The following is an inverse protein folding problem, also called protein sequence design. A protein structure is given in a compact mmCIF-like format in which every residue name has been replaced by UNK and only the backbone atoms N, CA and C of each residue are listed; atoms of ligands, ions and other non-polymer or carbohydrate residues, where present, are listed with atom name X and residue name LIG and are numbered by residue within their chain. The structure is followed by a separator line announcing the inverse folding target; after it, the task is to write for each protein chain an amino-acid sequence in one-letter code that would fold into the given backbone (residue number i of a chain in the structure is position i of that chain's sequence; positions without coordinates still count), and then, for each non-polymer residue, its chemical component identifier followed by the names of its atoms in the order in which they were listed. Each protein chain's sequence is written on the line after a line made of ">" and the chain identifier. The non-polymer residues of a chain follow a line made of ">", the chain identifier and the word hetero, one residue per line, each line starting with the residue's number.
data_IF_214854664939
#
_entry.id   IF_214854664939
#
_cell.length_a   1.000
_cell.length_b   1.000
_cell.length_c   1.000
_cell.angle_alpha   90.00
_cell.angle_beta   90.00
_cell.angle_gamma   90.00
#
_symmetry.space_group_name_H-M   'P 1'
#
loop_
_entity.id
_entity.type
_entity.pdbx_description
1 polymer ?
#
# COMPACT_ATOMS: atom_id res chain seq x y z
N UNK A 1 19.26 -20.64 7.17
CA UNK A 1 19.14 -20.46 5.58
C UNK A 1 18.18 -19.96 4.89
N UNK A 2 18.60 -19.67 3.82
CA UNK A 2 17.66 -19.27 2.82
C UNK A 2 17.45 -20.00 2.21
N UNK A 3 15.65 -20.72 2.17
CA UNK A 3 15.38 -21.49 1.56
C UNK A 3 15.16 -21.63 -0.08
N UNK A 4 14.05 -21.74 -0.89
CA UNK A 4 13.91 -21.98 -1.98
C UNK A 4 14.07 -21.43 -3.07
N UNK A 5 14.24 -19.86 -2.85
CA UNK A 5 15.39 -19.30 -3.65
C UNK A 5 16.56 -19.76 -4.41
N UNK A 6 17.26 -20.74 -3.00
CA UNK A 6 18.86 -20.75 -3.13
C UNK A 6 19.06 -21.92 -4.04
N UNK A 7 18.01 -23.08 -4.05
CA UNK A 7 17.35 -24.09 -4.96
C UNK A 7 16.72 -23.59 -6.16
N UNK A 8 16.37 -22.37 -6.41
CA UNK A 8 15.74 -21.82 -7.75
C UNK A 8 16.99 -20.95 -8.48
N UNK A 9 18.08 -21.35 -7.90
CA UNK A 9 19.69 -20.60 -8.34
C UNK A 9 19.22 -18.99 -8.27
N UNK A 10 19.15 -18.34 -7.65
CA UNK A 10 18.45 -17.00 -7.27
C UNK A 10 19.25 -16.61 -6.47
N UNK A 11 19.97 -15.27 -6.64
CA UNK A 11 20.75 -14.81 -5.26
C UNK A 11 20.06 -13.37 -4.60
N UNK A 12 19.92 -13.39 -3.34
CA UNK A 12 19.22 -12.41 -2.79
C UNK A 12 20.71 -11.32 -2.30
N UNK A 13 20.32 -10.23 -2.53
CA UNK A 13 20.80 -8.62 -1.88
C UNK A 13 20.22 -9.07 -0.45
N UNK A 14 21.54 -9.22 0.67
CA UNK A 14 21.62 -9.32 1.96
C UNK A 14 20.41 -8.20 2.74
N UNK A 15 20.50 -6.90 2.23
CA UNK A 15 19.69 -5.86 2.58
C UNK A 15 17.99 -6.12 2.29
N UNK A 16 17.78 -7.25 1.29
CA UNK A 16 16.56 -7.35 0.97
C UNK A 16 15.20 -7.98 1.69
N UNK A 17 15.95 -9.03 2.51
CA UNK A 17 15.79 -9.48 4.00
C UNK A 17 15.45 -8.83 4.89
N UNK A 18 16.35 -7.59 5.52
CA UNK A 18 15.99 -6.66 6.13
C UNK A 18 14.82 -5.74 6.23
N UNK A 19 14.57 -5.32 4.49
CA UNK A 19 13.76 -4.32 4.01
C UNK A 19 12.64 -4.76 3.93
N UNK A 20 12.24 -6.15 4.07
CA UNK A 20 11.09 -7.15 3.96
C UNK A 20 10.41 -6.70 4.93
N UNK A 21 11.24 -7.72 6.14
CA UNK A 21 10.53 -7.66 7.31
C UNK A 21 10.71 -5.90 7.81
N UNK A 22 11.08 -5.11 7.31
CA UNK A 22 10.48 -3.50 8.17
C UNK A 22 9.62 -3.11 7.57
N UNK A 23 9.28 -3.75 5.83
CA UNK A 23 7.72 -3.51 5.28
C UNK A 23 6.71 -4.21 6.18
N UNK A 24 7.03 -5.08 6.59
CA UNK A 24 5.99 -6.03 7.73
C UNK A 24 5.49 -5.47 8.27
N UNK A 25 6.47 -5.46 9.64
CA UNK A 25 6.22 -4.37 10.80
C UNK A 25 5.99 -5.57 11.81
N UNK A 26 5.50 -5.96 12.97
CA UNK A 26 4.68 -7.06 13.71
C UNK A 26 3.85 -7.42 13.26
N UNK A 27 3.22 -7.13 12.13
CA UNK A 27 1.85 -7.70 11.81
C UNK A 27 1.80 -9.41 11.33
N UNK A 28 1.07 -9.83 12.34
CA UNK A 28 0.57 -12.10 12.07
C UNK A 28 -0.05 -11.88 11.49
N UNK A 29 0.18 -13.22 10.02
CA UNK A 29 -0.30 -13.23 8.90
C UNK A 29 -0.37 -12.49 7.54
N UNK A 30 0.88 -11.82 7.35
CA UNK A 30 1.72 -10.98 6.61
C UNK A 30 2.53 -11.99 5.00
N UNK A 31 2.73 -13.27 5.61
CA UNK A 31 2.98 -14.37 4.39
C UNK A 31 2.99 -13.87 3.36
N UNK A 32 1.38 -14.06 2.77
CA UNK A 32 0.88 -14.13 1.52
C UNK A 32 1.29 -13.09 0.78
N UNK A 33 1.31 -11.31 1.66
CA UNK A 33 1.57 -10.37 0.85
C UNK A 33 2.99 -10.41 0.56
N UNK A 34 4.24 -10.90 1.36
CA UNK A 34 5.64 -11.07 1.21
C UNK A 34 5.95 -12.07 0.04
N UNK A 35 5.04 -13.03 -0.42
CA UNK A 35 5.24 -14.26 -1.08
C UNK A 35 4.68 -13.59 -2.54
N UNK A 36 3.54 -12.48 -2.80
CA UNK A 36 3.36 -11.74 -3.79
C UNK A 36 4.05 -10.57 -4.11
N UNK A 37 4.46 -10.00 -3.79
CA UNK A 37 5.87 -8.81 -3.53
C UNK A 37 7.03 -9.04 -4.19
N UNK A 38 7.40 -10.33 -3.31
CA UNK A 38 8.48 -11.01 -3.89
C UNK A 38 8.28 -11.90 -5.25
N UNK A 39 7.59 -12.51 -5.60
CA UNK A 39 7.08 -12.92 -7.05
C UNK A 39 6.89 -11.90 -8.24
N UNK A 40 6.36 -10.66 -7.66
CA UNK A 40 6.30 -9.28 -8.82
C UNK A 40 7.37 -8.58 -8.82
N UNK A 41 8.49 -8.89 -7.43
CA UNK A 41 10.30 -8.79 -7.52
C UNK A 41 10.81 -9.17 -8.70
N UNK A 42 10.58 -11.07 -8.72
CA UNK A 42 10.90 -11.98 -9.37
C UNK A 42 10.92 -11.89 -10.69
N UNK A 43 9.69 -11.39 -10.70
CA UNK A 43 9.06 -11.06 -12.66
C UNK A 43 9.86 -9.91 -13.20
N UNK A 44 9.85 -8.81 -12.28
CA UNK A 44 10.79 -7.52 -12.93
C UNK A 44 12.38 -8.26 -12.80
N UNK A 45 12.89 -8.74 -12.20
CA UNK A 45 14.41 -8.63 -11.97
C UNK A 45 15.22 -8.73 -13.29
N UNK A 46 16.35 -8.30 -13.48
CA UNK A 46 17.12 -8.99 -14.34
C UNK A 46 18.50 -9.37 -14.25
N UNK A 47 18.22 -10.50 -15.20
CA UNK A 47 19.41 -11.60 -14.62
C UNK A 47 18.75 -12.59 -13.14
N UNK A 48 19.55 -12.79 -12.44
CA UNK A 48 19.58 -13.86 -11.70
C UNK A 48 19.51 -13.29 -9.96
N UNK A 49 19.73 -11.77 -9.85
CA UNK A 49 19.83 -11.07 -8.52
C UNK A 49 17.93 -10.67 -8.16
N UNK A 50 17.95 -10.84 -6.90
CA UNK A 50 16.76 -9.93 -6.35
C UNK A 50 17.51 -9.14 -5.73
N UNK A 51 17.12 -8.00 -6.21
CA UNK A 51 17.71 -6.35 -5.28
C UNK A 51 16.87 -5.86 -4.96
N UNK A 52 17.22 -5.20 -4.00
CA UNK A 52 16.24 -4.22 -3.10
C UNK A 52 15.65 -3.17 -4.11
N UNK A 53 16.26 -2.45 -5.03
CA UNK A 53 15.95 -1.34 -6.00
C UNK A 53 14.63 -2.66 -6.96
N UNK A 54 14.71 -3.39 -7.82
CA UNK A 54 13.57 -4.09 -7.75
C UNK A 54 12.62 -4.54 -7.23
N UNK A 55 12.35 -5.00 -5.63
CA UNK A 55 11.80 -4.75 -4.96
C UNK A 55 10.56 -3.54 -4.78
N UNK A 56 11.41 -2.54 -4.44
CA UNK A 56 11.19 -1.59 -4.52
C UNK A 56 10.26 -0.44 -5.71
N UNK A 57 10.98 -1.03 -6.80
CA UNK A 57 10.36 -0.62 -8.17
C UNK A 57 8.89 -1.88 -8.52
N UNK A 58 8.97 -2.76 -7.87
CA UNK A 58 7.41 -3.82 -7.89
C UNK A 58 6.67 -3.08 -6.90
N UNK A 59 6.77 -1.87 -5.84
CA UNK A 59 6.15 -1.15 -4.62
C UNK A 59 6.30 -1.90 -3.79
N UNK A 60 6.81 -3.09 -3.93
CA UNK A 60 6.86 -4.13 -2.29
C UNK A 60 5.71 -4.37 -1.82
N UNK A 61 5.24 -4.71 -0.81
CA UNK A 61 4.35 -5.08 0.42
C UNK A 61 2.83 -3.79 0.05
N UNK A 62 3.64 -2.68 -0.11
CA UNK A 62 3.19 -1.62 0.22
C UNK A 62 2.14 -1.74 -1.28
N UNK A 63 2.66 -1.86 -2.17
CA UNK A 63 1.55 -1.83 -3.69
C UNK A 63 0.79 -3.02 -4.06
N UNK A 64 1.12 -4.20 -3.22
CA UNK A 64 0.25 -5.61 -3.13
C UNK A 64 -1.31 -4.89 -2.35
N UNK A 65 -0.67 -4.30 -1.33
CA UNK A 65 -1.55 -4.12 0.24
C UNK A 65 -2.91 -2.77 -0.84
N UNK A 66 -2.04 -1.83 -1.32
CA UNK A 66 -3.00 -0.92 -2.21
C UNK A 66 -3.92 -1.36 -3.39
N UNK A 67 -3.34 -2.52 -4.28
CA UNK A 67 -4.22 -3.04 -5.09
C UNK A 67 -5.54 -3.82 -4.41
N UNK A 68 -4.76 -4.71 -3.08
CA UNK A 68 -5.70 -5.47 -2.76
C UNK A 68 -6.85 -4.57 -1.98
N UNK A 69 -6.68 -2.75 -1.11
CA UNK A 69 -7.76 -1.99 -0.99
C UNK A 69 -8.45 -1.02 -2.04
N UNK A 70 -8.43 -0.95 -3.39
CA UNK A 70 -9.00 -0.64 -4.65
C UNK A 70 -9.33 -1.82 -5.23
N UNK A 71 -8.91 -3.19 -5.17
CA UNK A 71 -10.01 -3.69 -5.65
C UNK A 71 -11.29 -4.32 -4.78
N UNK A 72 -11.26 -4.24 -3.05
CA UNK A 72 -12.60 -4.53 -2.63
C UNK A 72 -13.15 -3.12 -2.15
N UNK A 73 -12.78 -2.15 -2.51
CA UNK A 73 -13.50 -0.98 -2.07
C UNK A 73 -14.15 -0.35 -3.32
N UNK A 74 -13.42 -0.62 -4.66
CA UNK A 74 -13.78 -0.83 -5.74
C UNK A 74 -15.17 -1.77 -6.60
N UNK A 75 -15.20 -2.98 -5.42
CA UNK A 75 -15.83 -3.40 -5.86
C UNK A 75 -17.17 -3.35 -4.95
N UNK A 76 -17.29 -2.64 -3.95
CA UNK A 76 -18.90 -1.98 -3.33
C UNK A 76 -19.38 -0.85 -4.14
N UNK A 77 -20.47 -0.96 -3.95
CA UNK A 77 -21.34 0.17 -4.32
C UNK A 77 -21.32 1.59 -3.81
N UNK A 78 -21.37 2.70 -4.61
CA UNK A 78 -20.83 4.28 -4.31
C UNK A 78 -21.19 4.83 -3.12
N UNK A 79 -22.43 4.01 -2.27
CA UNK A 79 -22.64 4.58 -0.79
C UNK A 79 -21.52 3.39 -0.14
N UNK A 80 -21.65 2.28 -0.02
CA UNK A 80 -20.64 1.55 1.01
C UNK A 80 -19.65 1.89 0.59
N UNK A 81 -18.68 2.67 -0.76
CA UNK A 81 -17.56 2.70 -0.71
C UNK A 81 -17.15 4.46 -0.47
N UNK A 82 -17.91 5.34 -0.19
CA UNK A 82 -18.00 6.30 0.72
C UNK A 82 -17.58 6.29 2.43
N UNK A 83 -18.38 5.37 2.68
CA UNK A 83 -18.38 4.74 4.03
C UNK A 83 -17.06 4.09 4.39
N UNK A 84 -16.74 3.46 3.62
CA UNK A 84 -14.91 2.79 3.72
C UNK A 84 -14.22 4.16 3.93
N UNK A 85 -14.23 4.75 3.14
CA UNK A 85 -13.23 6.28 2.88
C UNK A 85 -13.22 7.12 4.45
N UNK A 86 -14.75 7.11 4.56
CA UNK A 86 -15.30 7.95 6.19
C UNK A 86 -14.17 7.03 7.08
N UNK A 87 -14.48 5.75 7.43
CA UNK A 87 -13.99 4.83 8.31
C UNK A 87 -12.51 5.08 8.27
N UNK A 88 -11.56 4.68 7.16
CA UNK A 88 -10.13 4.73 6.74
C UNK A 88 -9.40 6.39 7.43
N UNK A 89 -10.91 7.58 6.93
CA UNK A 89 -9.81 8.83 7.66
C UNK A 89 -10.33 8.93 9.19
N UNK A 90 -10.87 8.01 9.80
CA UNK A 90 -11.13 7.99 10.87
C UNK A 90 -9.93 7.21 11.57
N UNK A 91 -9.67 6.07 11.10
CA UNK A 91 -8.87 5.21 11.53
C UNK A 91 -6.92 6.13 11.28
N UNK A 92 -7.33 6.98 10.46
CA UNK A 92 -5.89 7.62 10.45
C UNK A 92 -5.90 8.64 11.69
N UNK A 93 -4.27 9.10 11.93
CA UNK A 93 -4.35 9.90 12.55
C UNK A 93 -3.56 10.96 11.30
N UNK A 94 -4.15 12.12 10.90
CA UNK A 94 -3.80 12.83 9.69
C UNK A 94 -2.46 13.85 10.40
N UNK A 95 -1.03 13.41 10.02
CA UNK A 95 -0.03 13.83 9.98
C UNK A 95 0.00 15.46 9.64
N UNK A 96 0.38 16.45 10.66
CA UNK A 96 0.66 18.28 10.35
C UNK A 96 2.10 18.02 9.50
N UNK A 97 1.92 17.76 8.04
CA UNK A 97 2.63 17.45 7.17
C UNK A 97 4.27 16.15 7.47
N UNK A 98 4.03 15.35 7.85
CA UNK A 98 4.44 13.91 8.50
C UNK A 98 3.42 12.53 7.84
N UNK A 99 4.17 11.68 7.92
CA UNK A 99 3.27 10.62 6.92
C UNK A 99 2.14 10.13 8.24
N UNK A 100 1.04 10.15 7.79
CA UNK A 100 -0.29 9.49 8.19
C UNK A 100 -0.31 8.13 9.06
N UNK A 101 -0.53 8.28 10.39
CA UNK A 101 -0.36 7.36 10.91
C UNK A 101 -1.59 6.69 11.24
N UNK A 102 -1.43 5.22 12.05
CA UNK A 102 -2.46 4.39 12.57
C UNK A 102 -3.04 4.83 14.19
N UNK A 103 -4.65 4.88 13.96
CA UNK A 103 -5.35 5.36 15.01
C UNK A 103 -6.62 3.91 15.13
N UNK A 104 -6.01 3.54 16.34
CA UNK A 104 -7.04 2.86 17.12
C UNK A 104 -8.49 3.46 17.45
N UNK A 105 -9.82 3.04 16.61
CA UNK A 105 -11.15 3.98 16.95
C UNK A 105 -11.94 2.74 18.21
N UNK A 106 -12.95 3.11 18.63
CA UNK A 106 -13.70 2.15 19.08
C UNK A 106 -14.66 2.01 18.37
N UNK A 107 -14.98 0.80 18.59
CA UNK A 107 -16.31 0.13 17.63
C UNK A 107 -17.56 1.15 17.47
N UNK A 108 -17.85 1.16 18.74
CA UNK A 108 -18.93 2.26 19.12
C UNK A 108 -18.95 3.56 18.77
N UNK A 109 -17.79 4.37 18.42
CA UNK A 109 -17.89 5.74 17.85
C UNK A 109 -17.92 5.35 16.46
N UNK A 110 -17.60 4.54 15.47
CA UNK A 110 -17.95 4.18 13.85
C UNK A 110 -19.84 3.84 13.69
N UNK A 111 -19.91 3.32 14.69
CA UNK A 111 -21.52 2.65 14.33
C UNK A 111 -22.92 3.39 15.33
N UNK A 112 -22.23 4.59 15.63
CA UNK A 112 -22.93 5.97 16.41
C UNK A 112 -24.12 6.67 14.94
N UNK A 113 -25.15 5.95 15.07
CA UNK A 113 -26.21 7.19 14.56
C UNK A 113 -26.80 6.29 13.31
N UNK A 114 -27.69 6.77 12.29
CA UNK A 114 -27.83 6.76 11.39
C UNK A 114 -26.74 6.03 10.41
N UNK A 115 -27.20 4.91 9.43
CA UNK A 115 -26.14 4.15 8.82
C UNK A 115 -25.44 3.22 9.33
N UNK A 116 -25.66 2.77 10.95
CA UNK A 116 -24.89 2.14 12.06
C UNK A 116 -24.75 0.38 11.05
N UNK A 117 -26.12 0.25 10.69
CA UNK A 117 -25.90 -0.92 9.99
C UNK A 117 -24.81 -1.28 8.71
N UNK A 118 -25.21 -0.28 7.57
CA UNK A 118 -24.32 0.18 6.59
C UNK A 118 -22.61 -0.09 6.95
N UNK A 119 -22.15 1.05 8.24
CA UNK A 119 -21.19 0.44 8.47
C UNK A 119 -20.41 -0.58 8.84
N UNK A 120 -21.37 -1.27 9.81
CA UNK A 120 -21.34 -2.24 10.29
C UNK A 120 -21.00 -3.64 9.03
N UNK A 121 -21.77 -4.05 8.68
CA UNK A 121 -21.44 -4.60 7.04
C UNK A 121 -20.32 -4.07 6.04
N UNK A 122 -20.17 -2.53 6.21
CA UNK A 122 -18.63 -2.36 5.55
C UNK A 122 -17.38 -3.00 6.20
N UNK A 123 -17.32 -2.80 8.07
CA UNK A 123 -16.55 -3.19 8.54
C UNK A 123 -16.08 -4.43 8.42
N UNK A 124 -17.27 -5.14 8.09
CA UNK A 124 -17.01 -6.94 8.23
C UNK A 124 -16.34 -7.35 6.58
N UNK A 125 -16.69 -6.83 5.45
CA UNK A 125 -15.79 -6.52 4.64
C UNK A 125 -14.83 -6.29 4.14
N UNK A 126 -14.32 -5.00 5.02
CA UNK A 126 -12.72 -4.52 5.03
C UNK A 126 -12.24 -6.36 6.32
N UNK A 127 -12.72 -6.51 7.41
CA UNK A 127 -11.77 -7.26 7.92
C UNK A 127 -11.90 -8.47 6.76
N UNK A 128 -13.00 -9.12 6.42
CA UNK A 128 -13.01 -10.11 5.81
C UNK A 128 -11.64 -10.60 4.45
N UNK A 129 -11.77 -8.65 4.37
CA UNK A 129 -10.31 -8.50 3.26
C UNK A 129 -8.74 -8.41 3.96
N UNK A 130 -8.81 -8.03 4.83
CA UNK A 130 -7.91 -8.02 6.24
C UNK A 130 -7.24 -6.53 5.89
N UNK A 131 -7.98 -5.75 5.70
CA UNK A 131 -8.01 -4.56 5.27
C UNK A 131 -7.82 -3.30 6.92
N UNK A 132 -8.85 -4.25 7.93
CA UNK A 132 -8.78 -3.42 8.72
C UNK A 132 -8.75 -4.77 10.42
N UNK A 133 -8.55 -4.58 11.44
CA UNK A 133 -8.60 -5.76 12.10
C UNK A 133 -9.81 -5.41 13.49
N UNK A 134 -10.26 -5.95 13.41
CA UNK A 134 -11.56 -5.78 14.69
C UNK A 134 -11.03 -6.69 15.41
N UNK A 135 -10.81 -5.59 16.75
CA UNK A 135 -10.76 -6.71 18.42
C UNK A 135 -12.23 -6.41 18.98
N UNK A 136 -11.91 -6.67 19.97
CA UNK A 136 -13.49 -7.25 21.10
C UNK A 136 -13.88 -5.54 21.02
N UNK A 137 -13.21 -4.44 21.34
CA UNK A 137 -14.01 -3.04 21.14
C UNK A 137 -13.71 -1.82 19.80
N UNK A 138 -12.37 -2.76 19.31
CA UNK A 138 -12.17 -1.76 18.50
C UNK A 138 -11.49 -1.71 17.13
N UNK A 139 -11.59 -0.66 16.23
CA UNK A 139 -10.97 -1.18 15.06
C UNK A 139 -9.87 -0.49 14.63
N UNK A 140 -9.09 -1.00 13.25
CA UNK A 140 -7.78 -0.43 13.65
C UNK A 140 -7.26 -0.83 12.02
N UNK A 141 -6.14 0.10 11.48
CA UNK A 141 -5.89 -0.46 9.56
C UNK A 141 -5.05 -1.35 9.94
N UNK A 142 -5.11 -2.92 9.31
CA UNK A 142 -4.05 -3.67 9.41
C UNK A 142 -2.47 -3.30 9.19
N UNK A 143 -2.64 -2.29 8.03
CA UNK A 143 -1.12 -2.02 7.89
C UNK A 143 -1.47 -0.37 7.04
N UNK A 144 -0.05 0.51 7.20
CA UNK A 144 -0.12 2.07 7.74
C UNK A 144 -0.37 2.11 5.68
N UNK A 145 0.60 1.09 5.30
CA UNK A 145 0.16 1.04 3.55
C UNK A 145 -1.10 1.43 3.41
N UNK A 146 -2.22 1.09 3.75
CA UNK A 146 -3.41 0.88 3.03
C UNK A 146 -3.55 2.59 3.69
N UNK A 147 -3.15 3.61 4.50
CA UNK A 147 -3.87 5.07 4.77
C UNK A 147 -3.32 5.66 3.46
N UNK A 148 -2.27 5.81 2.86
CA UNK A 148 -1.81 6.18 1.45
C UNK A 148 -2.34 6.28 0.18
N UNK A 149 -2.97 4.65 0.58
CA UNK A 149 -3.53 4.06 -0.90
C UNK A 149 -4.94 4.94 -1.10
N UNK A 150 -5.61 4.50 0.39
CA UNK A 150 -7.29 4.48 0.50
C UNK A 150 -7.16 5.92 0.39
N UNK A 151 -6.69 7.14 0.76
CA UNK A 151 -6.81 8.47 0.96
C UNK A 151 -6.19 9.07 -0.40
N UNK A 152 -5.32 8.93 -0.82
CA UNK A 152 -4.86 9.44 -2.13
C UNK A 152 -4.98 8.64 -3.39
N UNK A 153 -6.36 8.05 -3.38
CA UNK A 153 -6.51 7.13 -4.70
C UNK A 153 -7.81 8.04 -5.37
N UNK A 154 -8.34 9.16 -4.76
CA UNK A 154 -8.80 10.22 -5.03
C UNK A 154 -8.03 11.51 -5.97
N UNK A 155 -7.18 11.41 -5.58
CA UNK A 155 -6.18 12.80 -5.88
C UNK A 155 -5.16 12.64 -7.60
N UNK A 156 -5.29 11.19 -7.58
CA UNK A 156 -4.86 10.68 -9.28
C UNK A 156 -5.51 10.74 -10.32
N UNK A 157 -5.74 11.82 -10.59
CA UNK A 157 -6.22 12.07 -12.44
C UNK A 157 -5.64 13.35 -12.51
N UNK A 158 -4.66 14.38 -12.46
CA UNK A 158 -4.22 15.37 -12.65
C UNK A 158 -2.67 15.34 -12.55
N UNK A 159 -2.01 14.29 -12.98
CA UNK A 159 -0.84 14.28 -13.00
C UNK A 159 -0.37 14.45 -14.50
N UNK A 160 -0.75 15.60 -15.28
CA UNK A 160 -0.22 15.44 -17.03
C UNK A 160 0.14 16.84 -16.76
N UNK A 161 1.24 16.86 -17.57
CA UNK A 161 2.19 18.09 -17.89
C UNK A 161 2.54 19.10 -16.99
N UNK A 162 3.66 18.96 -16.27
CA UNK A 162 4.88 19.84 -16.09
C UNK A 162 6.00 19.48 -17.59
N UNK A 163 6.17 20.62 -18.24
CA UNK A 163 7.09 20.02 -19.12
C UNK A 163 8.66 19.81 -18.27
N UNK A 164 9.32 19.23 -19.53
CA UNK A 164 10.77 18.88 -19.71
C UNK A 164 11.05 19.76 -21.27
N UNK A 165 11.13 20.83 -20.81
CA UNK A 165 12.18 22.04 -21.88
C UNK A 165 13.44 21.96 -20.97
N UNK A 166 14.57 21.12 -21.37
CA UNK A 166 15.88 21.66 -21.04
C UNK A 166 16.59 19.81 -22.17
N UNK A 167 16.78 20.26 -23.09
CA UNK A 167 17.80 19.65 -23.74
C UNK A 167 18.87 20.23 -23.95
N UNK A 168 19.97 19.60 -23.75
CA UNK A 168 21.58 19.94 -24.04
C UNK A 168 21.81 20.65 -25.39
N UNK A 169 23.42 21.03 -24.60
CA UNK A 169 24.27 20.97 -26.15
C UNK A 169 24.92 22.50 -26.60
N UNK A 170 25.81 22.30 -26.13
CA UNK A 170 26.49 23.93 -26.64
C UNK A 170 26.95 23.55 -28.39
N UNK A 171 27.51 24.88 -28.89
CA UNK A 171 28.75 25.32 -30.08
C UNK A 171 28.66 24.11 -30.81
N UNK A 172 28.08 25.37 -32.04
CA UNK A 172 28.51 25.57 -33.38
C UNK A 172 27.95 27.04 -33.69
N UNK A 173 29.27 28.03 -34.16
CA UNK A 173 29.96 27.66 -35.24
C UNK A 173 29.53 29.18 -36.13
N UNK A 174 30.66 29.80 -36.66
CA UNK A 174 30.23 31.03 -38.06
C UNK A 174 29.26 31.92 -37.88
N UNK A 175 29.99 33.30 -38.02
CA UNK A 175 29.94 34.10 -38.61
C UNK A 175 30.87 35.11 -38.48
N UNK A 176 32.00 35.07 -39.24
CA UNK A 176 31.73 36.39 -40.19
C UNK A 176 31.65 37.57 -40.05
#
# INVERSE_FOLDING_TARGET
>A
MIGPATEAGLLLEPSLVETVLADLGDEPGSLPLVSHALFATWQRRRGRVLAVAGYQQAGGVRQTIAHSAERVIGALSPTPQGIAKDVFLRLTALGDGTQDTRRRVRRAELVAGRGAQAIQVVLERLAEARLVTLADDSVEVAHEALIGSVLTGGKSRRVGCFGQMSCPGSLSGLLA
#
